data_IF_962524982258
#
_entry.id   IF_962524982258
#
_cell.length_a   1.000
_cell.length_b   1.000
_cell.length_c   1.000
_cell.angle_alpha   90.00
_cell.angle_beta   90.00
_cell.angle_gamma   90.00
#
_symmetry.space_group_name_H-M   'P 1'
#
loop_
_entity.id
_entity.type
_entity.pdbx_description
1 polymer ?
#
# COMPACT_ATOMS: atom_id res chain seq x y z
N UNK A 1 -12.19 23.16 -3.01
CA UNK A 1 -11.95 21.56 -2.01
C UNK A 1 -12.15 21.89 -0.85
N UNK A 2 -13.16 20.91 -0.06
CA UNK A 2 -13.41 20.49 0.96
C UNK A 2 -12.57 19.64 1.49
N UNK A 3 -11.45 20.24 2.43
CA UNK A 3 -10.25 19.36 3.23
C UNK A 3 -10.55 18.81 4.58
N UNK A 4 -10.74 17.36 4.60
CA UNK A 4 -10.82 17.75 6.14
C UNK A 4 -10.01 17.62 6.96
N UNK A 5 -10.44 18.54 7.80
CA UNK A 5 -8.51 18.69 8.83
C UNK A 5 -8.32 17.79 9.72
N UNK A 6 -9.11 16.55 10.01
CA UNK A 6 -8.74 15.60 11.02
C UNK A 6 -8.32 14.47 10.52
N UNK A 7 -8.68 13.96 9.04
CA UNK A 7 -7.72 13.32 8.35
C UNK A 7 -6.95 13.77 7.40
N UNK A 8 -6.32 14.96 7.82
CA UNK A 8 -4.89 15.49 7.33
C UNK A 8 -3.53 15.08 8.28
N UNK A 9 -3.88 15.26 8.91
CA UNK A 9 -2.98 15.43 10.69
C UNK A 9 -2.67 13.66 10.37
N UNK A 10 -3.69 12.71 9.92
CA UNK A 10 -3.47 11.17 9.97
C UNK A 10 -3.20 11.15 8.60
N UNK A 11 -3.22 11.58 7.65
CA UNK A 11 -2.55 11.42 6.38
C UNK A 11 -1.19 11.46 6.64
N UNK A 12 -0.78 12.71 7.02
CA UNK A 12 0.64 13.69 6.88
C UNK A 12 1.36 12.60 7.68
N UNK A 13 0.96 12.01 9.05
CA UNK A 13 1.90 11.07 9.58
C UNK A 13 1.95 9.77 9.24
N UNK A 14 0.53 9.01 8.64
CA UNK A 14 0.60 7.59 8.13
C UNK A 14 1.35 7.72 6.94
N UNK A 15 1.45 8.81 6.31
CA UNK A 15 2.46 8.85 4.51
C UNK A 15 3.47 9.89 4.94
N UNK A 16 3.89 11.02 5.66
CA UNK A 16 5.14 11.15 5.12
C UNK A 16 6.16 10.65 6.23
N UNK A 17 5.89 10.29 7.37
CA UNK A 17 6.56 9.74 7.73
C UNK A 17 7.33 8.04 7.62
N UNK A 18 7.17 7.47 6.92
CA UNK A 18 7.62 6.48 6.61
C UNK A 18 7.96 6.23 5.10
N UNK A 19 7.71 7.38 4.41
CA UNK A 19 8.34 8.18 2.99
C UNK A 19 9.33 8.99 3.01
N UNK A 20 9.39 9.45 4.17
CA UNK A 20 10.82 9.81 4.84
C UNK A 20 11.72 9.03 5.31
N UNK A 21 11.12 8.18 5.96
CA UNK A 21 12.55 6.74 6.28
C UNK A 21 12.91 6.08 4.90
N UNK A 22 11.88 6.24 4.13
CA UNK A 22 12.14 5.29 3.05
C UNK A 22 13.33 6.02 2.25
N UNK A 23 12.66 7.31 1.86
CA UNK A 23 13.69 8.28 1.37
C UNK A 23 15.09 8.43 1.51
N UNK A 24 15.10 8.79 3.14
CA UNK A 24 15.93 8.80 3.58
C UNK A 24 17.57 7.73 4.07
N UNK A 25 16.88 6.41 3.87
CA UNK A 25 17.19 5.22 3.89
C UNK A 25 18.05 4.76 2.40
N UNK A 26 17.30 5.24 1.40
CA UNK A 26 17.56 5.23 -0.16
C UNK A 26 18.72 5.71 -0.38
N UNK A 27 18.73 7.07 0.12
CA UNK A 27 19.85 7.95 -0.30
C UNK A 27 20.94 7.40 0.21
N UNK A 28 21.28 6.71 1.38
CA UNK A 28 22.28 6.12 2.48
C UNK A 28 22.94 5.31 1.63
N UNK A 29 22.36 4.53 1.32
CA UNK A 29 22.26 2.94 0.39
C UNK A 29 23.54 2.98 -0.37
N UNK A 30 25.00 2.23 -0.50
CA UNK A 30 25.78 2.77 -1.75
C UNK A 30 25.15 1.84 -3.35
N UNK A 31 26.13 2.07 -3.88
CA UNK A 31 25.15 1.78 -5.31
C UNK A 31 24.94 0.70 -5.45
N UNK A 32 25.39 -0.91 -5.20
CA UNK A 32 25.01 -2.11 -4.97
C UNK A 32 23.90 -2.29 -4.48
N UNK A 33 23.87 -2.01 -3.21
CA UNK A 33 22.12 -2.17 -2.92
C UNK A 33 21.16 -1.63 -3.17
N UNK A 34 21.38 -0.20 -3.58
CA UNK A 34 20.65 0.74 -4.24
C UNK A 34 20.13 0.16 -5.47
N UNK A 35 21.02 -0.65 -6.23
CA UNK A 35 20.82 -1.49 -7.46
C UNK A 35 19.79 -2.77 -7.14
N UNK A 36 20.13 -3.04 -6.14
CA UNK A 36 19.79 -4.57 -5.83
C UNK A 36 17.97 -3.94 -5.35
N UNK A 37 17.93 -3.01 -4.10
CA UNK A 37 16.40 -2.70 -4.03
C UNK A 37 15.83 -1.87 -5.35
N UNK A 38 16.50 -1.49 -6.50
CA UNK A 38 15.43 -0.96 -7.70
C UNK A 38 14.94 -2.44 -7.87
N UNK A 39 15.90 -3.33 -8.46
CA UNK A 39 15.60 -4.82 -8.93
C UNK A 39 14.07 -5.36 -8.46
N UNK A 40 14.28 -5.67 -6.72
CA UNK A 40 13.44 -5.85 -5.89
C UNK A 40 11.83 -5.11 -6.29
N UNK A 41 12.54 -3.96 -6.19
CA UNK A 41 10.75 -3.04 -6.43
C UNK A 41 10.38 -2.70 -7.81
N UNK A 42 10.82 -3.26 -8.98
CA UNK A 42 10.92 -3.29 -10.28
C UNK A 42 10.02 -5.36 -10.11
N UNK A 43 10.18 -5.88 -9.36
CA UNK A 43 9.63 -6.78 -9.88
C UNK A 43 8.23 -7.42 -9.61
N UNK A 44 8.21 -8.02 -10.63
CA UNK A 44 6.19 -8.30 -10.65
C UNK A 44 5.64 -8.78 -9.06
N UNK A 45 6.29 -9.79 -8.51
CA UNK A 45 5.89 -9.94 -6.86
C UNK A 45 5.84 -8.96 -6.49
N UNK A 46 6.59 -7.93 -6.30
CA UNK A 46 6.46 -6.52 -5.66
C UNK A 46 5.29 -5.54 -6.28
N UNK A 47 5.64 -5.31 -7.58
CA UNK A 47 4.52 -4.44 -7.99
C UNK A 47 3.62 -5.00 -7.38
N UNK A 48 2.45 -6.30 -8.19
CA UNK A 48 1.20 -6.42 -7.52
C UNK A 48 1.05 -7.26 -6.94
N UNK A 49 1.65 -6.97 -5.39
CA UNK A 49 1.78 -7.39 -3.96
C UNK A 49 1.58 -5.90 -2.93
N UNK A 50 2.92 -5.78 -2.60
CA UNK A 50 3.82 -4.14 -1.86
C UNK A 50 3.01 -3.18 -2.51
N UNK A 51 3.70 -3.41 -4.05
CA UNK A 51 3.36 -2.12 -4.68
C UNK A 51 1.82 -1.47 -4.78
N UNK A 52 0.34 -1.96 -5.06
CA UNK A 52 -0.12 -2.43 -5.24
C UNK A 52 -0.76 -2.15 -3.89
N UNK A 53 -0.91 -2.25 -2.69
CA UNK A 53 -1.17 -2.36 -1.57
C UNK A 53 -1.25 -0.94 -0.71
N UNK A 54 0.16 -0.82 -1.13
CA UNK A 54 0.72 0.78 -0.22
C UNK A 54 -0.02 1.55 -1.74
N UNK A 55 0.06 1.91 -2.61
CA UNK A 55 -0.48 2.91 -3.69
C UNK A 55 -1.83 2.82 -3.55
N UNK A 56 -2.51 1.57 -3.83
CA UNK A 56 -4.25 2.04 -3.29
C UNK A 56 -4.73 2.47 -2.28
N UNK A 57 -4.00 1.88 -0.96
CA UNK A 57 -4.29 2.40 0.30
C UNK A 57 -3.62 4.34 0.42
N UNK A 58 -2.76 4.59 -0.28
CA UNK A 58 -2.69 6.08 -0.41
C UNK A 58 -3.26 6.79 -1.01
N UNK A 59 -4.18 6.55 -1.98
CA UNK A 59 -5.40 6.58 -2.83
C UNK A 59 -6.21 6.69 -2.15
N UNK A 60 -6.80 5.50 -1.45
CA UNK A 60 -7.82 5.68 -0.84
C UNK A 60 -8.00 6.34 0.43
N UNK A 61 -6.58 7.13 0.75
CA UNK A 61 -6.36 7.33 2.04
C UNK A 61 -6.55 9.08 1.54
N UNK A 62 -6.25 9.34 0.53
CA UNK A 62 -6.09 10.53 -0.15
C UNK A 62 -7.45 11.05 -0.51
N UNK A 63 -8.22 9.93 -1.06
CA UNK A 63 -9.81 9.96 -1.39
C UNK A 63 -10.79 10.45 -0.79
N UNK A 64 -9.99 10.10 0.95
CA UNK A 64 -11.16 10.68 1.72
C UNK A 64 -10.68 12.04 2.52
N UNK A 65 -9.46 12.49 2.42
CA UNK A 65 -9.04 13.57 3.07
C UNK A 65 -9.48 14.41 1.91
N UNK A 66 -9.62 14.76 0.52
CA UNK A 66 -10.15 15.63 -0.26
C UNK A 66 -11.47 15.35 -0.68
N UNK A 67 -12.17 14.15 0.35
CA UNK A 67 -13.87 13.84 -0.22
C UNK A 67 -14.22 13.76 -1.28
N UNK A 68 -13.21 12.80 -2.11
CA UNK A 68 -13.14 12.70 -3.53
C UNK A 68 -13.16 10.30 -3.76
N UNK A 69 -14.89 10.86 -3.56
CA UNK A 69 -15.16 9.17 -3.82
C UNK A 69 -14.57 8.56 -4.85
N UNK A 70 -14.41 8.80 -6.18
CA UNK A 70 -13.94 8.31 -7.08
C UNK A 70 -12.37 7.78 -7.02
N UNK A 71 -11.45 8.77 -6.30
CA UNK A 71 -10.38 8.50 -6.31
C UNK A 71 -10.20 7.28 -4.71
N UNK A 72 -11.24 7.08 -3.97
CA UNK A 72 -10.96 6.59 -3.11
C UNK A 72 -11.61 5.06 -3.38
N UNK A 73 -12.35 4.58 -4.25
CA UNK A 73 -12.91 4.15 -5.02
C UNK A 73 -11.74 3.17 -5.97
N UNK A 74 -10.92 3.94 -6.80
CA UNK A 74 -9.94 3.43 -7.12
C UNK A 74 -8.93 2.92 -6.71
N UNK A 75 -8.46 3.15 -5.08
CA UNK A 75 -7.45 3.05 -4.53
C UNK A 75 -8.30 1.65 -3.86
N UNK A 76 -9.51 1.59 -3.11
CA UNK A 76 -10.14 0.07 -2.80
C UNK A 76 -9.44 -0.38 -3.80
N UNK A 77 -9.72 -0.63 -4.84
CA UNK A 77 -9.98 -1.46 -5.94
C UNK A 77 -8.38 -2.07 -6.38
N UNK A 78 -7.72 -0.95 -6.24
CA UNK A 78 -6.04 -1.78 -5.85
C UNK A 78 -5.79 -1.98 -5.08
N UNK A 79 -6.19 -1.92 -4.14
CA UNK A 79 -6.07 -3.29 -2.65
C UNK A 79 -6.72 -4.36 -2.87
N UNK A 80 -7.80 -4.44 -3.35
CA UNK A 80 -8.23 -5.92 -3.58
C UNK A 80 -7.51 -6.59 -4.63
N UNK A 81 -7.08 -5.95 -5.68
CA UNK A 81 -5.98 -6.88 -6.79
C UNK A 81 -4.87 -7.15 -6.42
N UNK A 82 -4.69 -6.11 -5.03
CA UNK A 82 -3.30 -6.55 -4.25
C UNK A 82 -3.52 -8.03 -3.17
N UNK A 83 -4.54 -7.96 -2.75
CA UNK A 83 -5.03 -9.18 -1.71
C UNK A 83 -5.43 -10.01 -2.30
N UNK A 84 -6.13 -10.19 -3.71
CA UNK A 84 -5.96 -11.65 -4.86
C UNK A 84 -4.42 -12.42 -4.92
N UNK A 85 -3.29 -11.19 -5.22
CA UNK A 85 -2.47 -11.51 -5.53
C UNK A 85 -1.66 -12.29 -4.80
N UNK A 86 -1.84 -11.69 -3.27
CA UNK A 86 -0.62 -12.01 -2.14
C UNK A 86 -1.40 -13.27 -1.76
N UNK A 87 -2.49 -13.41 -1.81
CA UNK A 87 -3.57 -14.73 -1.34
C UNK A 87 -3.01 -15.84 -1.90
N UNK A 88 -2.83 -15.49 -3.28
CA UNK A 88 -2.96 -16.52 -4.62
C UNK A 88 -0.84 -16.91 -4.11
N UNK A 89 -0.16 -16.03 -4.57
CA UNK A 89 1.50 -16.07 -3.91
C UNK A 89 1.31 -16.96 -2.47
N UNK A 90 0.49 -16.75 -1.82
CA UNK A 90 1.21 -17.52 0.12
C UNK A 90 0.08 -19.05 -0.07
N UNK A 91 -0.85 -19.04 -1.17
CA UNK A 91 -1.33 -20.26 -0.93
C UNK A 91 -0.79 -21.33 -1.97
N UNK A 92 0.57 -21.02 -2.62
CA UNK A 92 1.67 -21.41 -3.21
C UNK A 92 2.72 -22.40 -2.17
N UNK A 93 2.65 -21.44 -1.21
CA UNK A 93 3.29 -21.94 0.03
C UNK A 93 3.23 -22.37 0.69
N UNK A 94 2.00 -22.06 1.50
CA UNK A 94 1.36 -22.61 2.61
C UNK A 94 -0.13 -22.24 2.66
N UNK A 95 -0.82 -23.09 2.89
CA UNK A 95 -2.60 -23.27 2.78
C UNK A 95 -3.39 -22.52 3.51
N UNK A 96 -2.82 -22.90 5.03
CA UNK A 96 -3.64 -22.19 6.03
C UNK A 96 -2.80 -21.11 6.61
N UNK A 97 -1.70 -20.56 6.06
CA UNK A 97 -1.19 -18.98 6.11
C UNK A 97 -1.29 -18.21 5.40
N UNK A 98 -2.22 -18.25 4.24
CA UNK A 98 -2.81 -18.02 3.12
C UNK A 98 -4.63 -17.71 3.25
N UNK A 99 -4.93 -17.99 4.35
CA UNK A 99 -6.42 -17.59 4.00
C UNK A 99 -6.29 -16.02 5.46
N UNK A 100 -4.98 -15.88 6.06
CA UNK A 100 -5.04 -14.97 7.02
C UNK A 100 -4.70 -13.67 6.32
N UNK A 101 -4.36 -13.63 4.96
CA UNK A 101 -4.37 -12.51 3.75
C UNK A 101 -5.38 -12.10 3.51
N UNK A 102 -6.54 -12.75 3.19
CA UNK A 102 -7.74 -11.93 2.76
C UNK A 102 -8.39 -11.35 3.39
N UNK A 103 -8.06 -11.74 5.00
CA UNK A 103 -8.96 -11.46 6.44
C UNK A 103 -8.38 -9.92 6.82
N UNK A 104 -7.26 -9.88 6.82
CA UNK A 104 -6.59 -8.74 6.80
C UNK A 104 -6.95 -7.84 6.21
N UNK A 105 -6.72 -8.15 4.54
CA UNK A 105 -7.33 -6.89 3.98
C UNK A 105 -9.02 -6.73 3.60
N UNK A 106 -9.92 -7.55 4.09
CA UNK A 106 -10.74 -7.38 4.06
C UNK A 106 -10.90 -5.95 5.44
N UNK A 107 -10.29 -6.34 6.53
CA UNK A 107 -10.34 -5.88 7.60
C UNK A 107 -10.16 -4.17 7.54
N UNK A 108 -8.61 -4.11 6.05
CA UNK A 108 -7.94 -2.97 6.07
C UNK A 108 -9.09 -1.99 5.13
N UNK A 109 -9.73 -2.85 4.27
CA UNK A 109 -11.09 -2.02 3.42
C UNK A 109 -12.23 -1.71 4.38
N UNK A 110 -11.91 -2.12 5.41
CA UNK A 110 -13.62 -1.88 6.26
C UNK A 110 -12.88 -0.48 6.89
N UNK A 111 -11.94 -0.20 7.38
CA UNK A 111 -11.17 1.26 7.99
C UNK A 111 -11.14 2.18 7.06
N UNK A 112 -11.02 1.82 5.59
CA UNK A 112 -11.04 2.86 4.71
C UNK A 112 -12.39 3.45 4.11
N UNK A 113 -13.67 2.54 4.37
CA UNK A 113 -15.18 3.04 4.21
C UNK A 113 -15.65 3.61 5.06
#
# INVERSE_FOLDING_TARGET
>A
MNIDTDSLVSFLIMWGIPTFMVVRGYLKMDIDDRNSAKKDFKSAQFIFTIGLLVIGHFFASFGNLLTLNIIKFLGIFLITIAGITITVVMWRKNKIKSTLAPVLIAVAIYFLI
#
